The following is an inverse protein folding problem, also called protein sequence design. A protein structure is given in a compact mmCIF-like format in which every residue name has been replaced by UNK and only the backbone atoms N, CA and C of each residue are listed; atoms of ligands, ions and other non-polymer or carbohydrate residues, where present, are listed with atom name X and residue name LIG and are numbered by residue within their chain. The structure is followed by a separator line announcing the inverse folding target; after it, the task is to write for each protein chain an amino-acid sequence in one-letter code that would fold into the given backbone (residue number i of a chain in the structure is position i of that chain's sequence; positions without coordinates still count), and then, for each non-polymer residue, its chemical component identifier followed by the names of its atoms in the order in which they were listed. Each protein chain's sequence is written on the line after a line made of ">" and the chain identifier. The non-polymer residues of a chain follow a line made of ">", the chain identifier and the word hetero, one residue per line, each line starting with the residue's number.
data_IF_321154522857
#
_entry.id   IF_321154522857
#
_cell.length_a   1.000
_cell.length_b   1.000
_cell.length_c   1.000
_cell.angle_alpha   90.00
_cell.angle_beta   90.00
_cell.angle_gamma   90.00
#
_symmetry.space_group_name_H-M   'P 1'
#
loop_
_entity.id
_entity.type
_entity.pdbx_description
1 polymer ?
#
# COMPACT_ATOMS: atom_id res chain seq x y z
N UNK A 1 6.23 10.26 -0.36
CA UNK A 1 5.05 11.95 -0.05
C UNK A 1 5.44 12.55 1.34
N UNK A 2 5.13 13.79 1.04
CA UNK A 2 5.17 15.17 2.25
C UNK A 2 4.02 15.18 3.30
N UNK A 3 3.26 14.92 2.69
CA UNK A 3 1.53 15.35 3.26
C UNK A 3 0.68 13.90 2.88
N UNK A 4 -0.15 13.84 3.48
CA UNK A 4 -1.64 12.71 2.77
C UNK A 4 -2.98 13.47 3.32
N UNK A 5 -3.41 13.08 2.27
CA UNK A 5 -5.01 13.62 2.37
C UNK A 5 -5.71 13.03 3.71
N UNK A 6 -6.14 13.82 4.53
CA UNK A 6 -7.02 13.52 5.49
C UNK A 6 -7.93 13.23 5.67
N UNK A 7 -8.72 13.58 4.41
CA UNK A 7 -9.89 13.12 4.16
C UNK A 7 -10.05 11.65 3.59
N UNK A 8 -8.86 11.08 3.17
CA UNK A 8 -8.35 9.67 2.52
C UNK A 8 -7.90 8.78 3.95
N UNK A 9 -6.95 9.30 4.96
CA UNK A 9 -6.93 9.19 6.08
C UNK A 9 -8.06 8.69 6.74
N UNK A 10 -8.73 9.37 7.01
CA UNK A 10 -10.00 9.56 7.89
C UNK A 10 -10.81 7.95 7.13
N UNK A 11 -10.64 8.39 6.05
CA UNK A 11 -12.11 6.95 5.73
C UNK A 11 -11.15 6.05 5.50
N UNK A 12 -10.50 5.89 4.91
CA UNK A 12 -9.92 4.41 4.50
C UNK A 12 -8.18 4.11 5.69
N UNK A 13 -7.84 4.74 6.30
CA UNK A 13 -6.72 4.25 7.31
C UNK A 13 -7.40 4.24 8.58
N UNK A 14 -8.22 3.05 8.96
CA UNK A 14 -8.78 2.56 9.68
C UNK A 14 -8.06 1.88 11.12
N UNK A 15 -8.20 1.69 12.14
CA UNK A 15 -7.53 0.73 13.02
C UNK A 15 -6.97 -0.54 12.43
N UNK A 16 -5.72 -0.91 12.77
CA UNK A 16 -5.62 -2.14 12.38
C UNK A 16 -4.84 -1.91 11.20
N UNK A 17 -5.41 -0.84 10.53
CA UNK A 17 -4.57 -0.74 8.96
C UNK A 17 -3.13 -1.00 9.02
N UNK A 18 -2.23 -0.43 9.57
CA UNK A 18 -0.66 0.00 9.80
C UNK A 18 -0.15 -1.59 9.63
N UNK A 19 -0.97 -2.68 10.55
CA UNK A 19 -0.43 -4.04 10.47
C UNK A 19 -0.82 -4.65 9.17
N UNK A 20 -1.86 -4.19 8.51
CA UNK A 20 -1.96 -4.82 7.67
C UNK A 20 -0.84 -4.33 6.40
N UNK A 21 -0.55 -3.31 6.19
CA UNK A 21 0.61 -2.61 5.45
C UNK A 21 1.86 -2.99 5.95
N UNK A 22 2.17 -3.51 7.19
CA UNK A 22 3.44 -4.26 7.04
C UNK A 22 3.37 -5.47 6.91
N UNK A 23 2.62 -6.27 6.76
CA UNK A 23 2.42 -7.27 6.05
C UNK A 23 2.68 -7.62 4.53
N UNK A 24 2.06 -6.88 3.99
CA UNK A 24 2.10 -6.19 2.18
C UNK A 24 3.81 -6.02 2.43
N UNK A 25 4.03 -4.84 3.65
CA UNK A 25 5.73 -5.13 3.26
C UNK A 25 6.47 -6.33 3.32
N UNK A 26 6.15 -7.08 4.07
CA UNK A 26 6.46 -8.33 3.93
C UNK A 26 6.73 -9.50 2.62
N UNK A 27 5.74 -9.29 2.43
CA UNK A 27 4.79 -9.15 0.92
C UNK A 27 5.93 -8.89 -0.17
N UNK A 28 6.17 -7.77 -0.28
CA UNK A 28 7.00 -7.21 -1.34
C UNK A 28 8.36 -7.39 -1.57
N UNK A 29 8.98 -7.59 0.64
CA UNK A 29 10.35 -7.84 0.00
C UNK A 29 10.63 -9.07 -0.20
N UNK A 30 9.65 -10.35 -0.11
CA UNK A 30 9.66 -11.52 -0.49
C UNK A 30 9.73 -11.83 -1.97
N UNK A 31 9.00 -11.19 -2.68
CA UNK A 31 9.12 -11.22 -4.42
C UNK A 31 10.19 -10.86 -4.98
N UNK A 32 10.28 -12.00 -5.69
CA UNK A 32 12.09 -12.15 -6.51
C UNK A 32 11.95 -10.82 -8.34
N UNK A 33 10.47 -11.32 -8.48
CA UNK A 33 10.26 -10.90 -9.91
C UNK A 33 9.27 -9.38 -9.69
N UNK A 34 9.87 -7.94 -9.85
CA UNK A 34 9.24 -6.86 -9.12
C UNK A 34 8.15 -6.55 -10.21
N UNK A 35 7.43 -7.16 -11.06
CA UNK A 35 6.69 -6.79 -12.18
C UNK A 35 5.34 -6.23 -11.48
N UNK A 36 4.79 -5.71 -11.96
CA UNK A 36 3.74 -5.16 -11.82
C UNK A 36 2.37 -6.12 -11.68
N UNK A 37 2.23 -7.86 -12.96
CA UNK A 37 1.26 -8.36 -12.57
C UNK A 37 1.70 -9.42 -11.48
N UNK A 38 3.20 -9.77 -11.48
CA UNK A 38 3.44 -10.71 -9.78
C UNK A 38 2.95 -9.90 -8.92
N UNK A 39 3.02 -8.44 -8.62
CA UNK A 39 2.97 -7.79 -7.62
C UNK A 39 1.48 -7.45 -6.95
N UNK A 40 0.27 -7.53 -8.25
CA UNK A 40 -0.98 -7.62 -8.33
C UNK A 40 -1.34 -8.78 -7.83
N UNK A 41 -0.76 -9.84 -8.39
CA UNK A 41 -1.62 -11.18 -8.09
C UNK A 41 -0.85 -11.85 -6.90
N UNK A 42 0.20 -11.21 -5.68
CA UNK A 42 0.59 -11.27 -4.38
C UNK A 42 -0.32 -10.56 -3.25
N UNK A 43 -0.72 -9.35 -4.19
CA UNK A 43 -0.96 -8.66 -2.76
C UNK A 43 -2.65 -8.92 -3.01
N UNK A 44 -3.27 -9.23 -4.52
CA UNK A 44 -4.89 -9.06 -4.21
C UNK A 44 -4.73 -10.74 -3.19
N UNK A 45 -4.13 -11.57 -3.64
CA UNK A 45 -4.10 -13.01 -2.86
C UNK A 45 -4.10 -12.61 -1.78
N UNK A 46 -3.53 -12.43 -0.98
CA UNK A 46 -3.15 -11.79 0.29
C UNK A 46 -4.50 -10.96 0.46
N UNK A 47 -4.88 -10.05 0.47
CA UNK A 47 -6.73 -9.46 0.79
C UNK A 47 -7.39 -9.94 0.64
N UNK A 48 -7.51 -10.97 -0.33
CA UNK A 48 -8.74 -12.06 -0.36
C UNK A 48 -8.49 -13.18 0.53
N UNK A 49 -7.06 -14.05 0.81
CA UNK A 49 -7.51 -14.79 1.39
C UNK A 49 -7.03 -14.50 3.29
N UNK A 50 -7.41 -13.15 3.72
CA UNK A 50 -7.35 -12.75 4.58
C UNK A 50 -8.52 -11.90 4.90
N UNK A 51 -9.55 -11.58 4.07
CA UNK A 51 -11.02 -11.22 3.73
C UNK A 51 -10.87 -9.81 4.47
N UNK A 52 -9.72 -9.07 3.75
CA UNK A 52 -9.69 -7.63 3.73
C UNK A 52 -10.58 -6.91 2.89
N UNK A 53 -10.99 -5.35 3.33
CA UNK A 53 -11.66 -4.74 2.61
C UNK A 53 -10.33 -4.46 1.53
N UNK A 54 -10.66 -4.96 -0.09
CA UNK A 54 -10.15 -4.56 -0.88
C UNK A 54 -9.96 -2.82 -1.25
N UNK A 55 -10.67 -2.47 -1.56
CA UNK A 55 -10.99 -0.50 -1.50
C UNK A 55 -10.23 -0.19 0.12
N UNK A 56 -10.23 -0.58 0.18
CA UNK A 56 -9.65 0.16 2.01
C UNK A 56 -8.40 -0.34 1.89
N UNK A 57 -7.59 -1.30 1.61
CA UNK A 57 -5.98 -1.61 2.04
C UNK A 57 -5.37 -0.98 0.59
N UNK A 58 -6.29 -1.08 -0.84
CA UNK A 58 -5.73 -0.76 -1.87
C UNK A 58 -5.76 0.81 -1.97
N UNK A 59 -6.61 1.81 -1.49
CA UNK A 59 -6.52 2.76 -1.29
C UNK A 59 -5.77 3.41 -0.08
N UNK A 60 -5.13 2.87 0.71
CA UNK A 60 -3.85 3.03 2.13
C UNK A 60 -3.06 2.56 1.34
N UNK A 61 -2.82 1.60 0.62
CA UNK A 61 -1.25 2.19 -0.42
C UNK A 61 -1.19 2.87 -1.09
N UNK A 62 -2.17 2.97 -2.33
CA UNK A 62 -1.98 4.67 -3.13
C UNK A 62 -1.64 5.91 -2.44
N UNK A 63 -2.23 5.36 -0.92
CA UNK A 63 -2.17 6.82 -0.17
C UNK A 63 -0.90 7.33 0.42
N UNK A 64 -0.14 5.96 0.73
CA UNK A 64 1.21 5.74 1.18
C UNK A 64 2.14 6.45 -0.05
N UNK A 65 1.70 6.25 -0.81
CA UNK A 65 2.83 6.18 -1.96
C UNK A 65 2.61 7.54 -3.09
N UNK A 66 1.25 8.35 -3.23
CA UNK A 66 1.33 9.56 -3.46
C UNK A 66 0.49 10.19 -2.97
N UNK A 67 0.30 10.51 -1.32
CA UNK A 67 -0.29 11.02 -0.66
C UNK A 67 -1.54 11.32 -0.77
N UNK A 68 -2.43 11.00 -1.90
CA UNK A 68 -3.77 10.63 -2.37
C UNK A 68 -4.36 9.35 -2.36
N UNK A 69 -5.65 9.38 -2.68
CA UNK A 69 -6.26 8.19 -3.67
C UNK A 69 -6.99 8.77 -4.87
N UNK A 70 -6.04 8.74 -5.54
CA UNK A 70 -6.26 9.42 -7.16
C UNK A 70 -4.90 8.89 -8.04
N UNK A 71 -5.04 9.26 -9.07
CA UNK A 71 -3.72 8.76 -10.07
C UNK A 71 -3.85 7.31 -11.09
N UNK A 72 -2.95 7.05 -11.70
CA UNK A 72 -3.07 5.70 -12.97
C UNK A 72 -3.01 4.58 -12.09
N UNK A 73 -3.37 3.55 -12.37
CA UNK A 73 -3.08 2.07 -11.52
C UNK A 73 -2.24 2.25 -10.54
N UNK A 74 -2.42 1.23 -9.90
CA UNK A 74 -1.87 1.23 -8.35
C UNK A 74 -0.49 0.71 -8.73
N UNK A 75 -0.66 -0.75 -9.23
CA UNK A 75 0.62 -1.80 -9.39
C UNK A 75 1.79 -0.69 -10.58
N UNK A 76 0.93 0.08 -11.35
CA UNK A 76 2.04 0.30 -12.15
C UNK A 76 2.77 1.48 -11.59
N UNK A 77 2.32 2.41 -10.41
CA UNK A 77 2.97 3.01 -9.76
C UNK A 77 3.87 2.36 -8.96
N UNK A 78 4.00 1.15 -8.41
CA UNK A 78 4.49 0.58 -7.67
C UNK A 78 5.51 -0.11 -8.28
N UNK A 79 5.40 -0.48 -9.67
CA UNK A 79 6.30 -0.90 -10.26
C UNK A 79 7.73 0.09 -10.44
N UNK A 80 7.12 0.88 -11.15
CA UNK A 80 7.53 2.04 -11.45
C UNK A 80 8.33 2.98 -10.26
N UNK A 81 8.29 2.83 -8.80
CA UNK A 81 9.00 3.42 -7.66
C UNK A 81 9.42 2.09 -7.42
N UNK A 82 10.18 1.04 -7.89
CA UNK A 82 10.67 -0.36 -7.70
C UNK A 82 10.47 -0.37 -6.16
N UNK A 83 10.97 -1.60 -5.67
CA UNK A 83 11.14 -2.56 -4.48
C UNK A 83 11.13 -1.49 -2.43
N UNK A 84 12.18 -1.06 -3.21
CA UNK A 84 13.07 -0.42 -2.01
C UNK A 84 11.92 0.94 -1.67
N UNK A 85 11.60 1.82 -2.74
CA UNK A 85 11.04 3.45 -2.59
C UNK A 85 9.80 2.89 -2.17
N UNK A 86 8.93 1.85 -2.58
CA UNK A 86 7.60 1.23 -2.05
C UNK A 86 7.67 1.02 -1.08
N UNK A 87 8.76 0.41 -0.28
CA UNK A 87 8.41 -0.26 0.85
C UNK A 87 8.79 1.07 1.56
N UNK A 88 9.49 2.21 1.64
CA UNK A 88 10.06 3.08 2.75
C UNK A 88 8.75 4.49 2.63
N UNK A 89 8.35 4.31 1.58
CA UNK A 89 6.77 5.37 1.61
C UNK A 89 5.79 4.53 2.38
N UNK A 90 5.24 3.29 2.09
CA UNK A 90 5.14 2.67 3.31
C UNK A 90 4.76 2.76 4.72
N UNK A 91 6.17 2.47 5.16
CA UNK A 91 6.94 2.77 6.07
C UNK A 91 6.57 4.35 6.74
N UNK A 92 7.07 5.01 5.81
CA UNK A 92 6.81 6.25 6.32
C UNK A 92 5.19 6.82 7.03
N UNK A 93 4.90 5.99 5.36
CA UNK A 93 3.04 6.67 6.15
C UNK A 93 2.80 5.83 7.30
N UNK A 94 2.86 4.75 7.61
CA UNK A 94 2.37 4.08 8.94
C UNK A 94 3.08 5.16 10.44
N UNK A 95 4.59 5.41 9.65
CA UNK A 95 5.32 6.37 10.81
C UNK A 95 4.39 7.20 10.94
N UNK A 96 4.30 8.31 10.28
CA UNK A 96 3.15 9.60 10.01
C UNK A 96 1.76 9.33 10.64
N UNK A 97 0.92 8.65 10.07
CA UNK A 97 -0.50 8.40 10.47
C UNK A 97 -0.45 7.95 11.65
N UNK A 98 0.25 6.64 12.33
CA UNK A 98 -0.25 6.00 13.44
C UNK A 98 -1.77 5.60 13.74
N UNK A 99 -2.27 4.40 13.05
CA UNK A 99 -4.02 3.98 13.51
C UNK A 99 -3.61 2.51 13.42
#
# INVERSE_FOLDING_TARGET
>A
PQEYDKKVVKKRWKEGMSDKLNQIINILNNINDFSRNKIHDEVIKFIETNEFNMGQVMNSIRLSLVGAAKGPDLFIIIEMLEKQETINRIKTAIEIIKK
#
